data_IF_076201595249
#
_entry.id   IF_076201595249
#
_cell.length_a   1.000
_cell.length_b   1.000
_cell.length_c   1.000
_cell.angle_alpha   90.00
_cell.angle_beta   90.00
_cell.angle_gamma   90.00
#
_symmetry.space_group_name_H-M   'P 1'
#
loop_
_entity.id
_entity.type
_entity.pdbx_description
1 polymer ?
#
# COMPACT_ATOMS: atom_id res chain seq x y z
N UNK A 1 0.25 14.77 -7.46
CA UNK A 1 1.04 13.68 -8.07
C UNK A 1 2.52 13.80 -8.28
N UNK A 2 2.93 15.36 -8.18
CA UNK A 2 3.99 15.63 -9.03
C UNK A 2 5.36 15.13 -7.56
N UNK A 3 4.96 14.74 -6.40
CA UNK A 3 6.27 14.65 -5.54
C UNK A 3 6.06 12.68 -5.33
N UNK A 4 5.11 12.44 -5.79
CA UNK A 4 5.17 10.52 -5.78
C UNK A 4 5.63 10.10 -7.16
N UNK A 5 5.01 10.42 -8.03
CA UNK A 5 5.46 10.28 -9.43
C UNK A 5 7.32 10.79 -9.57
N UNK A 6 7.77 11.67 -9.07
CA UNK A 6 9.11 12.71 -8.96
C UNK A 6 9.88 11.30 -7.88
N UNK A 7 9.71 11.09 -6.95
CA UNK A 7 10.40 10.37 -5.60
C UNK A 7 10.05 8.66 -6.29
N UNK A 8 8.83 8.23 -6.84
CA UNK A 8 8.79 6.73 -7.96
C UNK A 8 9.86 6.68 -8.81
N UNK A 9 9.99 7.58 -10.03
CA UNK A 9 10.82 7.62 -11.52
C UNK A 9 12.36 8.16 -10.60
N UNK A 10 12.30 8.45 -9.30
CA UNK A 10 13.83 8.66 -9.25
C UNK A 10 14.17 7.34 -8.60
N UNK A 11 13.65 6.73 -7.55
CA UNK A 11 14.18 5.65 -6.66
C UNK A 11 14.09 4.10 -8.32
N UNK A 12 13.38 4.09 -9.02
CA UNK A 12 13.38 3.25 -10.29
C UNK A 12 14.92 3.58 -11.41
N UNK A 13 15.27 5.03 -11.47
CA UNK A 13 16.30 5.40 -11.50
C UNK A 13 17.39 4.92 -11.25
N UNK A 14 17.43 5.14 -9.55
CA UNK A 14 18.72 5.17 -8.91
C UNK A 14 18.89 3.26 -8.75
N UNK A 15 17.82 2.56 -8.82
CA UNK A 15 18.10 1.15 -8.50
C UNK A 15 18.59 0.42 -9.88
N UNK A 16 18.32 1.54 -11.01
CA UNK A 16 18.71 0.63 -12.55
C UNK A 16 16.95 -0.51 -12.88
N UNK A 17 16.11 -0.05 -12.38
CA UNK A 17 14.70 -0.88 -12.79
C UNK A 17 13.74 -0.32 -13.31
N UNK A 18 13.21 -1.34 -13.95
CA UNK A 18 12.15 -0.46 -14.96
C UNK A 18 10.71 -1.21 -14.29
N UNK A 19 9.29 -0.56 -14.40
CA UNK A 19 8.35 -0.79 -13.95
C UNK A 19 7.92 -2.32 -14.00
N UNK A 20 8.32 -3.22 -15.15
CA UNK A 20 7.93 -4.79 -15.34
C UNK A 20 9.30 -5.85 -14.62
N UNK A 21 10.43 -5.01 -13.86
CA UNK A 21 11.17 -5.59 -12.85
C UNK A 21 10.27 -5.87 -11.56
N UNK A 22 9.39 -5.18 -11.55
CA UNK A 22 9.18 -4.63 -10.14
C UNK A 22 7.69 -5.97 -9.93
N UNK A 23 6.94 -6.39 -9.13
CA UNK A 23 6.23 -7.49 -8.54
C UNK A 23 5.00 -6.48 -8.06
N UNK A 24 5.30 -5.87 -7.01
CA UNK A 24 3.74 -4.87 -6.76
C UNK A 24 4.83 -3.85 -6.30
N UNK A 25 3.50 -2.62 -6.44
CA UNK A 25 3.70 -1.02 -5.99
C UNK A 25 2.53 -0.26 -5.43
N UNK A 26 3.48 -0.14 -4.39
CA UNK A 26 2.64 0.55 -3.09
C UNK A 26 2.48 2.14 -2.88
N UNK A 27 1.74 2.53 -3.54
CA UNK A 27 1.53 4.31 -3.28
C UNK A 27 0.39 4.55 -2.17
N UNK A 28 0.75 5.98 -1.94
CA UNK A 28 0.17 6.66 -0.88
C UNK A 28 -1.48 6.99 -1.74
N UNK A 29 -2.34 6.20 -0.68
CA UNK A 29 -3.65 6.04 -1.08
C UNK A 29 -4.75 6.94 -0.42
N UNK A 30 -5.22 8.25 -0.79
CA UNK A 30 -6.14 9.11 -0.39
C UNK A 30 -7.54 8.67 -0.87
N UNK A 31 -7.28 7.55 -1.41
CA UNK A 31 -8.57 6.92 -2.27
C UNK A 31 -8.14 6.41 -3.12
N UNK A 32 -9.25 4.92 -3.45
CA UNK A 32 -8.60 3.90 -4.75
C UNK A 32 -8.58 4.29 -5.99
N UNK A 33 -8.45 5.61 -6.22
CA UNK A 33 -8.13 5.88 -7.88
C UNK A 33 -7.20 6.60 -7.98
N UNK A 34 -6.98 7.33 -7.00
CA UNK A 34 -5.39 8.28 -7.21
C UNK A 34 -3.94 7.13 -7.10
N UNK A 35 -3.73 6.61 -6.57
CA UNK A 35 -2.92 5.85 -6.83
C UNK A 35 -2.74 4.75 -8.01
N UNK A 36 -3.86 4.24 -7.93
CA UNK A 36 -4.01 3.38 -9.98
C UNK A 36 -3.66 4.39 -10.92
N UNK A 37 -4.18 5.61 -10.85
CA UNK A 37 -3.57 6.71 -11.49
C UNK A 37 -2.17 7.06 -11.97
N UNK A 38 -1.30 7.38 -11.09
CA UNK A 38 0.26 7.44 -10.58
C UNK A 38 0.78 5.99 -10.77
N UNK A 39 0.39 5.20 -10.52
CA UNK A 39 0.80 4.00 -10.97
C UNK A 39 0.77 3.47 -12.29
N UNK A 40 -0.20 3.61 -13.28
CA UNK A 40 -0.72 3.78 -14.89
C UNK A 40 0.46 5.00 -15.55
N UNK A 41 0.56 5.75 -14.39
CA UNK A 41 1.39 7.30 -15.14
C UNK A 41 2.89 6.79 -15.59
N UNK A 42 3.12 5.90 -14.32
CA UNK A 42 4.60 5.85 -14.15
C UNK A 42 5.00 4.22 -14.92
N UNK A 43 4.08 3.46 -15.57
CA UNK A 43 4.27 1.91 -16.91
C UNK A 43 3.84 0.92 -15.67
N UNK A 44 3.19 1.34 -14.53
CA UNK A 44 2.84 0.09 -13.97
C UNK A 44 1.07 -0.39 -14.35
N UNK A 45 1.25 -2.14 -14.32
CA UNK A 45 -0.18 -2.45 -15.12
C UNK A 45 -1.37 -2.42 -13.24
N UNK A 46 -2.42 -2.98 -13.58
CA UNK A 46 -3.62 -2.61 -12.78
C UNK A 46 -2.95 -3.88 -11.43
N UNK A 47 -2.65 -5.44 -12.20
CA UNK A 47 -2.19 -6.41 -11.21
C UNK A 47 -1.35 -6.33 -10.31
N UNK A 48 -0.08 -5.26 -10.89
CA UNK A 48 1.47 -4.70 -9.88
C UNK A 48 0.44 -4.00 -8.43
N UNK A 49 -0.15 -3.26 -9.14
CA UNK A 49 -0.98 -2.49 -7.72
C UNK A 49 -1.79 -2.79 -6.75
N UNK A 50 -2.91 -3.45 -7.67
CA UNK A 50 -4.15 -4.57 -7.07
C UNK A 50 -4.26 -4.78 -5.52
N UNK A 51 -3.23 -5.61 -5.03
CA UNK A 51 -2.65 -5.95 -3.84
C UNK A 51 -2.83 -4.83 -3.06
N UNK A 52 -2.55 -3.65 -3.04
CA UNK A 52 -2.02 -2.74 -2.16
C UNK A 52 -3.50 -1.87 -2.10
N UNK A 53 -4.45 -1.90 -2.68
CA UNK A 53 -5.10 -0.82 -2.72
C UNK A 53 -6.18 -1.33 -1.60
N UNK A 54 -5.88 -1.57 -0.39
CA UNK A 54 -6.28 -1.45 0.40
C UNK A 54 -7.02 -0.79 1.32
N UNK A 55 -7.03 1.06 0.74
CA UNK A 55 -8.04 2.48 0.69
C UNK A 55 -9.40 1.74 0.23
N UNK A 56 -9.55 0.74 -0.41
CA UNK A 56 -11.05 0.76 -0.85
C UNK A 56 -11.81 -0.31 -0.04
N UNK A 57 -11.04 -0.95 0.94
CA UNK A 57 -12.16 -1.30 2.00
C UNK A 57 -11.99 -0.75 3.40
N UNK A 58 -10.40 -0.17 4.15
CA UNK A 58 -10.81 0.38 4.98
C UNK A 58 -10.46 2.35 5.31
N UNK A 59 -10.60 2.56 4.02
CA UNK A 59 -10.15 3.81 4.03
C UNK A 59 -8.49 4.70 4.07
N UNK A 60 -8.84 5.64 4.03
CA UNK A 60 -7.13 6.16 3.99
C UNK A 60 -7.03 6.54 6.00
N UNK A 61 -5.75 5.77 5.80
CA UNK A 61 -5.45 5.53 7.13
C UNK A 61 -4.01 6.48 7.47
N UNK A 62 -3.65 7.50 6.73
CA UNK A 62 -2.87 8.65 6.42
C UNK A 62 -1.34 7.50 6.68
N UNK A 63 -0.23 7.92 7.46
CA UNK A 63 0.34 7.40 8.02
C UNK A 63 0.71 5.59 7.70
N UNK A 64 -0.36 5.30 8.34
CA UNK A 64 -1.08 3.75 8.35
C UNK A 64 -0.70 3.34 6.75
N UNK A 65 -1.36 4.29 5.89
CA UNK A 65 -2.06 3.24 4.47
C UNK A 65 -0.76 2.57 3.99
N UNK A 66 0.36 3.47 3.88
CA UNK A 66 1.75 2.58 3.37
C UNK A 66 2.05 1.08 3.89
N UNK A 67 2.39 1.05 4.96
CA UNK A 67 2.24 0.23 6.16
C UNK A 67 1.59 -0.99 5.33
N UNK A 68 0.28 -0.34 5.74
CA UNK A 68 -1.04 -1.40 6.14
C UNK A 68 -1.43 -2.83 4.26
N UNK A 69 -0.73 -1.28 3.36
CA UNK A 69 -0.40 -1.98 2.18
C UNK A 69 0.52 -3.13 2.33
N UNK A 70 2.12 -2.48 2.35
CA UNK A 70 3.28 -2.79 2.72
C UNK A 70 2.64 -4.46 3.25
N UNK A 71 1.83 -4.87 4.32
CA UNK A 71 1.12 -6.05 5.19
C UNK A 71 0.59 -7.01 3.76
N UNK A 72 -0.55 -6.18 2.90
CA UNK A 72 -0.93 -7.18 2.61
C UNK A 72 -0.66 -7.31 1.20
N UNK A 73 0.92 -6.81 0.88
CA UNK A 73 1.58 -7.20 -0.34
C UNK A 73 2.17 -8.46 0.31
N UNK A 74 3.28 -8.19 1.01
CA UNK A 74 3.78 -9.52 2.23
C UNK A 74 2.76 -10.49 2.60
N UNK A 75 1.59 -10.47 2.37
CA UNK A 75 1.08 -11.55 2.93
C UNK A 75 0.70 -12.53 1.45
N UNK A 76 0.90 -11.60 0.23
CA UNK A 76 0.88 -12.66 -0.75
C UNK A 76 2.06 -13.01 -1.42
N UNK A 77 3.47 -12.15 -1.12
CA UNK A 77 4.66 -12.02 -1.93
C UNK A 77 5.76 -13.67 -2.19
N UNK A 78 6.07 -13.68 -3.03
CA UNK A 78 7.12 -14.74 -3.02
C UNK A 78 8.82 -14.27 -2.99
N UNK A 79 9.13 -15.55 -2.53
CA UNK A 79 10.75 -15.19 -2.51
C UNK A 79 11.21 -15.03 -3.37
N UNK A 80 11.88 -13.38 -3.51
CA UNK A 80 12.54 -12.88 -4.71
C UNK A 80 11.69 -11.91 -5.73
N UNK A 81 10.83 -11.68 -5.17
CA UNK A 81 9.47 -10.60 -5.32
C UNK A 81 10.71 -9.19 -5.11
N UNK A 82 10.30 -8.40 -5.80
CA UNK A 82 10.68 -6.88 -5.71
C UNK A 82 9.20 -5.38 -5.83
N UNK A 83 9.16 -5.08 -4.58
CA UNK A 83 8.22 -3.98 -4.20
C UNK A 83 8.69 -2.49 -4.31
N UNK A 84 8.05 -1.86 -4.88
CA UNK A 84 8.62 -0.38 -4.82
C UNK A 84 7.03 0.63 -3.85
N UNK A 85 7.71 0.98 -2.93
CA UNK A 85 6.77 1.15 -2.06
C UNK A 85 6.96 3.39 -2.15
N UNK A 86 5.74 4.11 -2.40
CA UNK A 86 6.36 5.54 -2.61
C UNK A 86 5.31 6.17 -1.25
N UNK A 87 5.56 6.47 -0.59
CA UNK A 87 4.60 7.43 0.37
C UNK A 87 4.57 9.07 0.02
N UNK A 88 3.64 9.73 1.03
CA UNK A 88 3.32 10.70 0.67
C UNK A 88 3.16 11.47 1.87
N UNK A 89 3.67 12.34 2.37
CA UNK A 89 3.04 13.51 3.66
C UNK A 89 2.90 15.00 2.94
N UNK A 90 1.72 15.42 3.33
CA UNK A 90 1.44 16.67 3.05
C UNK A 90 2.23 17.89 3.76
N UNK A 91 2.82 19.04 2.73
CA UNK A 91 3.75 20.08 3.30
C UNK A 91 4.80 20.20 2.22
N UNK A 92 5.53 19.74 1.51
CA UNK A 92 4.76 17.64 1.03
C UNK A 92 6.21 17.66 0.57
N UNK A 93 6.13 16.51 1.00
CA UNK A 93 7.39 15.46 0.93
C UNK A 93 7.17 13.99 0.10
N UNK A 94 7.98 13.02 -0.47
CA UNK A 94 7.68 11.46 -0.58
C UNK A 94 8.84 10.93 -0.90
N UNK A 95 8.94 9.77 0.15
CA UNK A 95 10.01 8.79 0.33
C UNK A 95 9.51 7.66 -0.60
N UNK A 96 10.61 7.31 -1.13
CA UNK A 96 10.33 5.52 -1.98
C UNK A 96 11.34 4.99 -1.62
N UNK A 97 10.73 3.51 -1.90
CA UNK A 97 11.94 2.27 -1.65
C UNK A 97 11.88 1.23 -2.39
N UNK A 98 12.58 0.47 -2.32
CA UNK A 98 12.75 -1.17 -3.34
C UNK A 98 13.11 -2.11 -2.31
N UNK A 99 12.24 -2.86 -1.73
CA UNK A 99 12.47 -4.13 -0.81
C UNK A 99 12.83 -5.61 -2.38
N UNK A 100 13.58 -6.53 -2.00
CA UNK A 100 13.59 -7.85 -2.14
C UNK A 100 13.00 -8.31 -0.93
N UNK A 101 12.00 -9.21 -1.23
CA UNK A 101 11.77 -10.14 -0.14
C UNK A 101 12.44 -11.51 -0.71
N UNK A 102 12.73 -11.84 0.63
CA UNK A 102 13.52 -12.74 0.96
C UNK A 102 12.76 -14.28 1.57
N UNK A 103 13.38 -15.05 1.49
CA UNK A 103 13.01 -16.55 2.01
C UNK A 103 12.25 -16.70 3.07
N UNK A 104 12.91 -15.89 3.61
CA UNK A 104 12.35 -15.90 5.47
C UNK A 104 10.77 -15.77 4.85
N UNK A 105 10.45 -15.04 4.26
CA UNK A 105 8.96 -14.54 4.45
C UNK A 105 7.90 -15.65 4.49
N UNK A 106 8.71 -16.92 3.97
CA UNK A 106 7.65 -18.17 4.24
C UNK A 106 7.27 -18.41 5.92
N UNK A 107 8.48 -18.39 6.44
CA UNK A 107 8.28 -18.53 8.10
C UNK A 107 7.25 -17.35 8.65
N UNK A 108 7.93 -16.14 8.33
CA UNK A 108 7.23 -14.93 8.94
C UNK A 108 5.66 -14.75 8.84
N UNK A 109 5.40 -15.12 7.36
CA UNK A 109 4.03 -15.06 6.94
C UNK A 109 3.45 -15.87 8.32
N UNK A 110 3.60 -16.47 8.99
CA UNK A 110 2.41 -17.87 10.12
C UNK A 110 2.39 -17.09 11.33
N UNK A 111 3.22 -15.73 11.64
CA UNK A 111 3.21 -15.57 12.50
C UNK A 111 2.66 -14.14 12.73
N UNK A 112 1.67 -13.97 11.56
CA UNK A 112 0.74 -12.62 11.92
C UNK A 112 -0.56 -13.07 11.08
N UNK A 113 -1.12 -12.63 11.36
CA UNK A 113 -2.99 -12.60 10.82
C UNK A 113 -3.22 -11.64 9.95
N UNK A 114 -2.98 -12.24 8.93
CA UNK A 114 -2.78 -11.70 7.49
C UNK A 114 -4.01 -10.12 7.51
N UNK A 115 -3.40 -8.88 6.56
CA UNK A 115 -4.47 -8.10 6.84
C UNK A 115 -5.52 -8.04 6.44
N UNK A 116 -5.89 -8.86 4.71
CA UNK A 116 -7.04 -9.28 4.24
C UNK A 116 -8.15 -9.78 5.45
N UNK A 117 -7.98 -10.74 6.03
CA UNK A 117 -8.51 -11.13 7.37
C UNK A 117 -8.70 -10.59 8.64
N UNK A 118 -7.82 -9.39 8.60
CA UNK A 118 -7.74 -8.54 9.46
C UNK A 118 -9.22 -7.54 8.90
N UNK A 119 -9.30 -7.43 7.93
CA UNK A 119 -10.35 -6.33 7.23
C UNK A 119 -11.24 -6.99 7.13
N UNK A 120 -11.69 -8.27 6.95
CA UNK A 120 -13.25 -9.15 7.17
C UNK A 120 -13.26 -9.65 8.53
N UNK A 121 -12.51 -9.45 9.62
CA UNK A 121 -12.91 -9.49 10.78
C UNK A 121 -14.74 -9.81 10.64
N UNK A 122 -14.87 -11.02 11.51
CA UNK A 122 -15.85 -11.58 11.86
C UNK A 122 -17.04 -10.70 13.09
N UNK A 123 -15.90 -9.78 13.98
CA UNK A 123 -15.89 -8.71 14.69
C UNK A 123 -16.38 -7.33 13.67
N UNK A 124 -16.34 -6.95 12.79
CA UNK A 124 -16.46 -5.81 12.25
C UNK A 124 -18.19 -5.73 12.08
N UNK A 125 -18.52 -4.31 12.76
CA UNK A 125 -19.50 -3.70 12.57
C UNK A 125 -20.03 -2.51 11.87
N UNK A 126 -20.86 -3.44 10.69
CA UNK A 126 -21.25 -1.74 10.24
C UNK A 126 -22.17 -0.70 11.12
N UNK A 127 -22.14 0.52 11.10
CA UNK A 127 -22.71 1.44 12.37
C UNK A 127 -23.54 2.45 11.64
N UNK A 128 -24.42 3.27 11.72
CA UNK A 128 -25.14 4.86 11.20
C UNK A 128 -23.80 5.64 11.32
N UNK A 129 -24.44 6.53 10.36
CA UNK A 129 -23.81 7.93 11.13
C UNK A 129 -23.70 8.59 12.29
N UNK A 130 -25.10 8.58 12.71
CA UNK A 130 -25.20 8.93 14.50
C UNK A 130 -24.20 8.46 15.28
N UNK A 131 -24.16 7.41 15.49
CA UNK A 131 -23.33 6.08 15.91
C UNK A 131 -21.70 6.59 15.89
N UNK A 132 -21.63 6.88 14.40
CA UNK A 132 -20.37 6.92 14.07
C UNK A 132 -19.94 8.26 14.58
N UNK A 133 -20.36 9.50 14.03
CA UNK A 133 -19.79 10.83 14.60
C UNK A 133 -20.30 10.81 16.26
N UNK A 134 -21.11 9.74 16.94
CA UNK A 134 -21.09 10.06 18.21
C UNK A 134 -19.99 9.21 18.97
N UNK A 135 -19.17 8.37 18.09
CA UNK A 135 -17.37 7.91 18.81
C UNK A 135 -16.52 8.57 18.22
N UNK A 136 -16.80 9.16 17.28
CA UNK A 136 -15.53 10.24 17.05
C UNK A 136 -15.59 11.62 17.54
N UNK A 137 -16.95 12.10 18.16
CA UNK A 137 -16.96 13.11 19.60
C UNK A 137 -16.02 13.16 20.38
N UNK A 138 -16.20 11.41 21.13
CA UNK A 138 -15.36 11.09 22.12
C UNK A 138 -14.07 10.63 22.73
N UNK A 139 -13.45 10.56 21.01
CA UNK A 139 -11.73 10.28 20.96
C UNK A 139 -11.07 11.48 20.61
#
# INVERSE_FOLDING_TARGET
YKHVLTAMRAMLKKSGLAPEDINYVILHSPNASFPQRAARQAGFTKEQIAPALTVAKIGNLYSGSCPAALGAVLDISEPGDKILMTAYGSGAGSDSYVFTVTDKIVEKRERSVPVQEQIESPHREYVDYTFYRKMKDIS
#
